data_IF_202732236229
#
_entry.id   IF_202732236229
#
_cell.length_a   1.000
_cell.length_b   1.000
_cell.length_c   1.000
_cell.angle_alpha   90.00
_cell.angle_beta   90.00
_cell.angle_gamma   90.00
#
_symmetry.space_group_name_H-M   'P 1'
#
loop_
_entity.id
_entity.type
_entity.pdbx_description
1 polymer ?
#
# COMPACT_ATOMS: atom_id res chain seq x y z
N UNK A 1 -5.95 -21.53 -5.50
CA UNK A 1 -6.39 -20.66 -6.55
C UNK A 1 -5.13 -19.74 -6.71
N UNK A 2 -4.81 -18.73 -7.51
CA UNK A 2 -3.63 -17.93 -7.66
C UNK A 2 -4.65 -16.30 -7.63
N UNK A 3 -3.93 -15.61 -6.64
CA UNK A 3 -4.81 -14.18 -6.13
C UNK A 3 -3.89 -13.45 -7.41
N UNK A 4 -2.53 -13.37 -8.00
CA UNK A 4 -1.66 -12.28 -8.38
C UNK A 4 -0.64 -12.43 -7.66
N UNK A 5 0.01 -11.28 -7.41
CA UNK A 5 1.64 -11.46 -7.00
C UNK A 5 2.07 -9.74 -7.07
N UNK A 6 2.88 -9.43 -6.05
CA UNK A 6 3.59 -8.11 -6.35
C UNK A 6 4.81 -7.76 -5.92
N UNK A 7 5.50 -6.43 -5.95
CA UNK A 7 7.19 -6.36 -5.65
C UNK A 7 7.10 -6.35 -4.55
N UNK A 8 8.28 -7.19 -4.01
CA UNK A 8 8.92 -7.65 -3.17
C UNK A 8 9.48 -5.92 -2.39
N UNK A 9 9.25 -4.79 -2.96
CA UNK A 9 9.37 -3.41 -2.56
C UNK A 9 8.48 -3.22 -1.22
N UNK A 10 7.32 -3.56 -1.85
CA UNK A 10 6.20 -3.47 -0.16
C UNK A 10 6.34 -4.05 0.99
N UNK A 11 7.64 -4.78 0.81
CA UNK A 11 8.22 -5.54 1.82
C UNK A 11 9.25 -4.64 2.78
N UNK A 12 9.49 -3.30 2.07
CA UNK A 12 10.33 -2.25 2.83
C UNK A 12 9.03 -1.63 3.59
N UNK A 13 8.27 -1.42 3.42
CA UNK A 13 7.20 -0.50 4.21
C UNK A 13 6.41 -1.10 5.79
N UNK A 14 6.42 -2.66 5.40
CA UNK A 14 6.23 -3.76 6.60
C UNK A 14 7.60 -3.68 7.32
N UNK A 15 8.57 -3.15 7.12
CA UNK A 15 10.06 -3.39 8.02
C UNK A 15 9.81 -2.02 8.52
N UNK A 16 9.62 -1.52 8.21
CA UNK A 16 9.33 0.34 8.64
C UNK A 16 8.36 0.10 9.37
N UNK A 17 7.50 0.01 9.05
CA UNK A 17 6.34 -0.30 10.11
C UNK A 17 6.32 -0.71 11.46
N UNK A 18 6.83 -1.73 11.60
CA UNK A 18 7.83 -3.16 12.18
C UNK A 18 8.64 -2.17 13.35
N UNK A 19 9.71 -1.10 12.56
CA UNK A 19 10.54 -0.80 13.20
C UNK A 19 10.12 0.82 14.30
N UNK A 20 9.52 0.71 13.36
CA UNK A 20 8.38 2.62 14.45
C UNK A 20 8.02 1.91 15.44
N UNK A 21 7.47 0.47 15.64
CA UNK A 21 6.60 -0.12 16.59
C UNK A 21 7.64 -0.37 18.08
N UNK A 22 9.09 -0.27 17.55
CA UNK A 22 10.56 -0.84 18.31
C UNK A 22 10.79 -2.27 18.01
N UNK A 23 10.07 -3.06 17.12
CA UNK A 23 10.71 -4.66 16.97
C UNK A 23 11.76 -4.48 15.59
N UNK A 24 12.24 -5.91 15.59
CA UNK A 24 12.92 -6.01 15.00
C UNK A 24 12.30 -6.80 14.02
N UNK A 25 12.73 -6.07 12.14
CA UNK A 25 11.79 -6.80 10.87
C UNK A 25 12.73 -8.00 10.37
N UNK A 26 13.50 -8.33 11.05
CA UNK A 26 14.89 -9.26 10.29
C UNK A 26 13.95 -11.04 10.75
N UNK A 27 14.03 -11.21 11.93
CA UNK A 27 13.56 -12.24 12.10
C UNK A 27 11.94 -12.73 11.74
N UNK A 28 11.29 -11.83 11.19
CA UNK A 28 10.15 -12.18 10.53
C UNK A 28 10.32 -12.40 9.37
N UNK A 29 10.98 -11.29 8.76
CA UNK A 29 11.22 -11.14 7.14
C UNK A 29 11.88 -12.90 6.72
N UNK A 30 12.92 -13.91 7.54
CA UNK A 30 13.64 -14.59 7.16
C UNK A 30 12.78 -15.60 7.11
N UNK A 31 11.83 -16.25 8.41
CA UNK A 31 10.49 -16.82 8.66
C UNK A 31 10.00 -17.02 7.39
N UNK A 32 9.75 -15.81 6.06
CA UNK A 32 8.92 -15.50 4.73
C UNK A 32 10.20 -15.51 3.88
N UNK A 33 11.48 -16.15 3.57
CA UNK A 33 12.37 -16.18 3.16
C UNK A 33 12.93 -15.07 2.31
N UNK A 34 12.87 -13.95 2.68
CA UNK A 34 13.08 -12.49 2.44
C UNK A 34 14.18 -11.91 3.22
N UNK A 35 15.37 -12.60 2.76
CA UNK A 35 16.20 -11.95 3.05
C UNK A 35 17.14 -10.69 1.98
N UNK A 36 18.26 -10.59 2.47
CA UNK A 36 18.60 -8.68 2.35
C UNK A 36 18.99 -9.10 0.25
N UNK A 37 19.45 -10.20 -0.10
CA UNK A 37 19.18 -11.10 -1.02
C UNK A 37 18.41 -10.87 -2.07
N UNK A 38 17.09 -11.58 -1.34
CA UNK A 38 15.90 -11.78 -2.27
C UNK A 38 15.04 -9.87 -2.63
N UNK A 39 15.67 -8.95 -1.42
CA UNK A 39 15.06 -7.77 -1.21
C UNK A 39 15.94 -7.02 -2.41
N UNK A 40 17.19 -7.68 -2.77
CA UNK A 40 17.63 -6.81 -3.86
C UNK A 40 17.69 -7.22 -5.12
N UNK A 41 16.79 -8.41 -5.08
CA UNK A 41 16.94 -9.10 -6.41
C UNK A 41 15.97 -8.52 -7.60
N UNK A 42 16.25 -8.10 -8.70
CA UNK A 42 15.15 -7.25 -9.87
C UNK A 42 14.10 -7.93 -10.14
N UNK A 43 13.15 -7.29 -10.27
CA UNK A 43 11.88 -8.06 -10.71
C UNK A 43 11.53 -9.19 -9.33
N UNK A 44 12.11 -9.20 -8.07
CA UNK A 44 11.53 -10.48 -7.34
C UNK A 44 9.79 -9.79 -6.84
N UNK A 45 9.26 -10.71 -6.85
CA UNK A 45 8.15 -10.94 -6.58
C UNK A 45 7.81 -11.59 -5.34
N UNK A 46 6.50 -11.08 -4.72
CA UNK A 46 5.67 -11.93 -3.46
C UNK A 46 4.05 -12.34 -3.81
N UNK A 47 3.60 -13.58 -4.02
CA UNK A 47 2.69 -13.98 -4.24
C UNK A 47 1.69 -13.04 -3.32
N UNK A 48 0.15 -12.58 -3.56
CA UNK A 48 -0.65 -11.73 -2.79
C UNK A 48 -0.83 -12.93 -1.33
N UNK A 49 -1.01 -14.26 -1.33
CA UNK A 49 -1.29 -14.81 -0.23
C UNK A 49 -0.03 -14.85 0.61
N UNK A 50 1.00 -14.29 0.40
CA UNK A 50 1.89 -14.83 1.12
C UNK A 50 2.61 -13.29 1.84
N UNK A 51 2.07 -12.36 1.20
CA UNK A 51 1.96 -10.84 1.52
C UNK A 51 0.78 -10.90 2.49
N UNK A 52 -0.64 -11.14 2.18
CA UNK A 52 -1.13 -11.10 3.28
C UNK A 52 -0.65 -11.90 4.89
N UNK A 53 -0.44 -13.01 4.58
CA UNK A 53 0.21 -13.71 5.53
C UNK A 53 1.07 -12.87 6.60
N UNK A 54 2.07 -12.57 5.48
CA UNK A 54 3.52 -11.24 6.10
C UNK A 54 2.88 -10.03 7.24
N UNK A 55 2.21 -9.43 6.56
CA UNK A 55 1.20 -8.21 7.14
C UNK A 55 0.98 -8.63 8.39
N UNK A 56 -0.49 -9.92 8.26
CA UNK A 56 -0.99 -10.16 9.63
C UNK A 56 0.09 -10.48 10.58
N UNK A 57 1.21 -11.56 10.24
CA UNK A 57 2.44 -11.33 11.57
C UNK A 57 3.10 -10.48 11.54
N UNK A 58 3.25 -9.42 10.98
CA UNK A 58 3.32 -7.87 11.58
C UNK A 58 1.98 -7.53 12.40
N UNK A 59 1.36 -7.19 12.06
CA UNK A 59 0.25 -6.52 13.19
C UNK A 59 0.29 -7.51 13.84
N UNK A 60 0.63 -8.96 14.50
CA UNK A 60 0.39 -9.95 15.81
C UNK A 60 1.96 -9.55 16.40
N UNK A 61 2.94 -9.18 16.10
CA UNK A 61 4.09 -8.79 16.14
C UNK A 61 4.20 -7.83 16.78
N UNK A 62 3.68 -6.76 16.23
CA UNK A 62 3.34 -5.51 16.93
C UNK A 62 2.16 -4.90 17.73
N UNK A 63 1.44 -6.08 18.08
CA UNK A 63 0.11 -5.76 18.63
C UNK A 63 -0.62 -4.38 18.46
N UNK A 64 -0.88 -4.08 17.17
CA UNK A 64 -0.97 -2.93 16.48
C UNK A 64 -2.23 -3.39 15.26
N UNK A 65 -3.33 -3.03 15.38
CA UNK A 65 -4.65 -4.02 14.61
C UNK A 65 -4.72 -2.74 13.32
N UNK A 66 -4.10 -1.83 13.52
CA UNK A 66 -3.65 -0.30 12.72
C UNK A 66 -2.50 -0.75 11.92
N UNK A 67 -1.84 -1.16 11.75
CA UNK A 67 -0.63 -1.51 11.18
C UNK A 67 -0.65 -1.44 9.64
N UNK A 68 -1.27 -1.42 8.90
CA UNK A 68 -1.70 -1.23 7.76
C UNK A 68 -1.92 0.51 7.66
N UNK A 69 -2.28 1.06 8.43
CA UNK A 69 -2.09 2.54 7.87
C UNK A 69 -0.43 3.17 8.18
N UNK A 70 -0.19 2.55 9.30
CA UNK A 70 1.74 3.20 9.13
C UNK A 70 2.19 2.44 7.71
N UNK A 71 1.97 1.17 7.15
CA UNK A 71 2.38 0.34 6.12
C UNK A 71 2.59 1.40 5.25
N UNK A 72 1.36 1.93 5.06
CA UNK A 72 0.97 2.93 4.07
C UNK A 72 1.79 4.35 3.76
N UNK A 73 1.75 4.51 5.30
CA UNK A 73 2.85 6.07 5.48
C UNK A 73 4.53 5.91 5.33
N UNK A 74 4.56 4.77 5.31
CA UNK A 74 6.14 4.11 5.02
C UNK A 74 6.25 4.01 3.56
N UNK A 75 5.46 4.03 2.25
CA UNK A 75 4.99 3.74 0.97
C UNK A 75 6.08 4.59 0.57
N UNK A 76 7.06 4.14 -0.11
CA UNK A 76 7.74 5.26 -0.80
C UNK A 76 7.98 4.94 -2.40
N UNK A 77 7.97 6.10 -3.26
CA UNK A 77 8.08 5.46 -4.71
C UNK A 77 9.27 4.85 -5.31
N UNK A 78 10.18 4.36 -4.72
CA UNK A 78 11.33 3.73 -4.79
C UNK A 78 10.75 1.99 -4.56
N UNK A 79 9.39 1.78 -3.89
CA UNK A 79 9.29 1.05 -3.49
C UNK A 79 8.45 0.16 -4.64
N UNK A 80 7.69 0.84 -5.57
CA UNK A 80 7.11 0.34 -6.96
C UNK A 80 7.67 0.46 -7.84
N UNK A 81 9.04 0.85 -7.95
CA UNK A 81 10.29 0.47 -9.11
C UNK A 81 10.22 1.77 -10.19
N UNK A 82 10.07 1.05 -11.27
CA UNK A 82 9.76 2.02 -12.38
C UNK A 82 8.92 2.43 -12.44
N UNK A 83 7.81 2.23 -12.09
CA UNK A 83 6.55 3.09 -11.98
C UNK A 83 6.58 4.07 -11.40
N UNK A 84 7.17 4.13 -9.93
CA UNK A 84 7.56 5.06 -8.98
C UNK A 84 9.15 5.99 -9.52
N UNK A 85 9.50 5.44 -10.37
CA UNK A 85 10.94 6.12 -11.15
C UNK A 85 10.03 6.91 -12.02
N UNK A 86 9.02 6.80 -12.82
CA UNK A 86 8.48 7.53 -14.00
C UNK A 86 7.52 8.37 -13.22
N UNK A 87 6.95 7.98 -12.00
CA UNK A 87 5.86 8.58 -11.18
C UNK A 87 6.76 9.46 -10.43
N UNK A 88 8.03 10.26 -10.15
CA UNK A 88 8.66 10.99 -9.61
C UNK A 88 9.37 12.06 -10.70
N UNK A 89 9.46 11.77 -11.67
CA UNK A 89 9.84 12.69 -13.01
C UNK A 89 8.41 13.39 -13.67
N UNK A 90 7.00 13.25 -13.06
CA UNK A 90 5.99 13.42 -13.64
C UNK A 90 5.96 14.78 -13.33
N UNK A 91 5.62 15.85 -14.44
CA UNK A 91 5.52 17.11 -14.21
C UNK A 91 4.32 17.70 -13.18
N UNK A 92 3.56 16.90 -12.74
CA UNK A 92 2.30 17.43 -11.82
C UNK A 92 1.90 15.91 -10.89
N UNK A 93 0.94 16.32 -9.86
CA UNK A 93 0.00 14.86 -8.95
C UNK A 93 -0.68 14.59 -10.42
N UNK A 94 -1.27 15.11 -10.95
CA UNK A 94 -2.22 14.27 -12.26
C UNK A 94 -1.41 13.47 -12.82
N UNK A 95 -0.44 13.58 -13.56
CA UNK A 95 0.33 12.81 -14.65
C UNK A 95 1.14 11.70 -13.32
N UNK A 96 2.01 12.22 -12.18
CA UNK A 96 2.07 10.86 -11.29
C UNK A 96 1.02 10.11 -11.31
N UNK A 97 -0.18 10.37 -10.77
CA UNK A 97 -1.16 9.77 -10.69
C UNK A 97 -1.19 8.62 -11.63
N UNK A 98 -1.13 8.83 -13.18
CA UNK A 98 -1.75 8.37 -14.42
C UNK A 98 -0.34 7.19 -14.72
N UNK A 99 0.69 7.59 -14.12
CA UNK A 99 1.89 6.91 -14.08
C UNK A 99 1.83 5.76 -13.52
N UNK A 100 1.48 5.79 -11.91
CA UNK A 100 1.31 4.83 -10.71
C UNK A 100 0.00 3.95 -11.69
N UNK A 101 -1.02 4.36 -12.04
CA UNK A 101 -1.92 3.16 -12.07
C UNK A 101 -1.82 3.05 -13.77
N UNK A 102 -1.00 3.75 -14.37
CA UNK A 102 -1.14 2.75 -15.71
C UNK A 102 0.20 1.63 -16.07
N UNK A 103 0.98 2.31 -14.74
CA UNK A 103 2.41 1.08 -14.79
C UNK A 103 1.86 0.10 -13.58
N UNK A 104 1.08 0.16 -12.78
CA UNK A 104 0.52 -1.23 -12.05
C UNK A 104 0.72 -2.74 -12.34
N UNK A 105 0.62 -2.99 -13.56
CA UNK A 105 1.54 -4.32 -13.68
C UNK A 105 3.06 -4.23 -13.39
N UNK A 106 3.91 -3.64 -13.19
CA UNK A 106 5.29 -3.60 -13.39
C UNK A 106 5.56 -4.12 -11.65
N UNK A 107 4.76 -3.18 -11.05
CA UNK A 107 4.72 -3.66 -9.42
C UNK A 107 3.95 -4.48 -8.42
N UNK A 108 2.73 -4.59 -9.31
CA UNK A 108 1.24 -5.26 -8.78
C UNK A 108 0.56 -6.07 -9.61
N UNK A 109 0.26 -7.66 -9.25
CA UNK A 109 -1.13 -7.96 -10.28
C UNK A 109 -1.98 -8.69 -9.53
N UNK A 110 -3.13 -8.37 -9.65
CA UNK A 110 -4.44 -9.47 -9.20
C UNK A 110 -5.23 -9.86 -10.36
N UNK A 111 -5.14 -11.20 -9.97
CA UNK A 111 -5.94 -11.85 -11.37
C UNK A 111 -7.10 -11.92 -11.45
N UNK A 112 -8.22 -10.90 -10.61
CA UNK A 112 -9.50 -11.09 -10.39
C UNK A 112 -9.69 -9.81 -10.78
N UNK A 113 -9.26 -8.72 -10.74
CA UNK A 113 -9.65 -7.66 -11.39
C UNK A 113 -7.96 -6.78 -11.60
N UNK A 114 -8.30 -5.05 -11.46
CA UNK A 114 -7.55 -4.19 -11.79
C UNK A 114 -7.49 -2.75 -11.02
N UNK A 115 -6.70 -2.13 -10.33
CA UNK A 115 -7.03 -0.98 -9.89
C UNK A 115 -7.36 0.12 -11.32
N UNK A 116 -7.96 1.28 -10.96
CA UNK A 116 -8.94 2.28 -11.73
C UNK A 116 -8.54 3.61 -11.17
N UNK A 117 -8.01 4.91 -12.41
CA UNK A 117 -7.89 6.11 -11.96
C UNK A 117 -8.61 6.78 -12.52
N UNK A 118 -10.21 7.18 -12.57
CA UNK A 118 -10.66 7.87 -12.95
C UNK A 118 -10.82 9.15 -12.59
N UNK A 119 -10.78 9.47 -14.06
CA UNK A 119 -10.60 11.46 -14.08
C UNK A 119 -12.13 12.11 -14.44
N UNK A 120 -12.54 13.38 -13.67
CA UNK A 120 -13.41 13.68 -14.28
C UNK A 120 -13.16 15.71 -14.39
N UNK A 121 -14.22 16.51 -14.46
CA UNK A 121 -13.83 17.58 -14.66
C UNK A 121 -13.74 18.26 -12.85
N UNK A 122 -14.74 17.59 -12.20
CA UNK A 122 -14.52 17.94 -10.79
C UNK A 122 -13.56 16.92 -9.76
N UNK A 123 -12.59 15.95 -10.16
CA UNK A 123 -11.28 15.42 -9.56
C UNK A 123 -11.15 14.18 -10.06
N UNK A 124 -10.31 13.44 -9.20
CA UNK A 124 -9.87 12.17 -9.83
C UNK A 124 -10.16 11.03 -8.77
N UNK A 125 -10.29 9.65 -8.95
CA UNK A 125 -11.06 8.50 -7.74
C UNK A 125 -9.33 7.81 -8.48
N UNK A 126 -8.40 7.75 -7.21
CA UNK A 126 -8.21 6.15 -7.09
C UNK A 126 -9.08 4.96 -6.73
N UNK A 127 -9.13 4.18 -7.37
CA UNK A 127 -10.07 2.57 -6.84
C UNK A 127 -9.00 1.31 -7.01
N UNK A 128 -8.88 1.08 -5.56
CA UNK A 128 -8.27 -0.19 -5.38
C UNK A 128 -9.55 -1.52 -5.37
N UNK A 129 -8.83 -2.75 -6.64
CA UNK A 129 -9.38 -3.99 -6.73
C UNK A 129 -9.74 -4.53 -5.47
N UNK A 130 -9.86 -4.30 -4.38
CA UNK A 130 -9.98 -5.07 -3.31
C UNK A 130 -10.46 -6.49 -3.68
N UNK A 131 -9.95 -7.67 -2.84
CA UNK A 131 -10.49 -8.75 -2.63
C UNK A 131 -11.50 -9.60 -1.39
N UNK A 132 -12.84 -9.38 -1.36
CA UNK A 132 -13.31 -10.22 -0.63
C UNK A 132 -13.45 -11.78 -0.21
N UNK A 133 -14.17 -12.25 0.81
CA UNK A 133 -14.20 -11.45 2.06
C UNK A 133 -13.38 -10.95 2.88
N UNK A 134 -13.51 -9.56 3.75
CA UNK A 134 -12.52 -8.88 4.29
C UNK A 134 -12.79 -9.68 5.59
N UNK A 135 -11.02 -9.61 6.35
CA UNK A 135 -10.63 -10.74 7.22
C UNK A 135 -9.22 -9.77 7.80
N UNK A 136 -8.65 -10.36 9.15
CA UNK A 136 -7.30 -10.15 9.53
C UNK A 136 -6.60 -10.43 8.60
N UNK A 137 -6.26 -11.09 7.42
CA UNK A 137 -5.69 -10.93 6.57
C UNK A 137 -5.30 -10.02 5.35
N UNK A 138 -6.41 -9.62 5.25
CA UNK A 138 -6.34 -8.38 3.88
C UNK A 138 -7.29 -6.85 4.60
N UNK A 139 -7.56 -6.80 5.49
CA UNK A 139 -7.94 -5.47 5.88
C UNK A 139 -6.58 -4.10 6.06
N UNK A 140 -5.11 -4.60 6.37
CA UNK A 140 -3.85 -4.01 5.94
C UNK A 140 -3.73 -3.66 4.68
N UNK A 141 -4.19 -5.07 4.03
CA UNK A 141 -3.46 -4.75 2.06
C UNK A 141 -4.45 -3.20 1.54
N UNK A 142 -5.62 -3.32 2.14
CA UNK A 142 -6.84 -2.13 1.40
C UNK A 142 -6.14 -1.08 1.97
N UNK A 143 -6.06 -1.22 3.58
CA UNK A 143 -5.25 0.33 4.06
C UNK A 143 -3.98 0.85 3.35
N UNK A 144 -3.35 -0.04 3.57
CA UNK A 144 -1.44 -0.22 2.71
C UNK A 144 -1.93 0.72 1.55
N UNK A 145 -2.87 0.01 0.57
CA UNK A 145 -2.79 0.50 -0.89
C UNK A 145 -3.02 1.91 -0.90
N UNK A 146 -3.96 2.00 -0.31
CA UNK A 146 -4.94 3.52 -0.34
C UNK A 146 -4.06 4.59 0.24
N UNK A 147 -3.26 4.04 1.73
CA UNK A 147 -2.25 5.42 1.67
C UNK A 147 -0.97 5.48 1.42
N UNK A 148 -0.68 3.62 0.92
CA UNK A 148 0.64 4.17 -0.08
C UNK A 148 0.31 5.08 -1.33
N UNK A 149 -0.63 5.14 -2.03
CA UNK A 149 -1.29 5.68 -3.29
C UNK A 149 -1.09 7.64 -2.67
N UNK A 150 -1.76 7.43 -1.25
CA UNK A 150 -1.58 8.93 -1.19
C UNK A 150 -0.09 9.77 -1.24
N UNK A 151 0.69 8.52 0.07
CA UNK A 151 1.88 8.98 0.52
C UNK A 151 2.50 8.92 -1.00
N UNK A 152 2.58 8.51 -1.84
CA UNK A 152 3.33 8.56 -3.25
C UNK A 152 3.11 9.90 -4.40
N UNK A 153 1.67 9.64 -3.78
CA UNK A 153 0.90 11.57 -5.00
C UNK A 153 1.74 12.40 -3.72
N UNK A 154 1.75 12.81 -2.51
CA UNK A 154 2.65 13.75 -1.06
C UNK A 154 3.95 13.62 -1.74
N UNK A 155 4.83 12.90 -2.06
CA UNK A 155 5.79 12.77 -2.73
C UNK A 155 6.41 13.82 -3.99
N UNK A 156 5.59 13.67 -4.71
CA UNK A 156 5.62 14.49 -5.96
C UNK A 156 4.88 15.78 -6.02
N UNK A 157 4.04 15.93 -4.26
CA UNK A 157 3.29 17.23 -4.17
C UNK A 157 4.43 18.30 -4.09
N UNK A 158 4.46 19.71 -4.43
CA UNK A 158 5.31 20.35 -3.75
C UNK A 158 4.47 21.40 -2.50
N UNK A 159 3.04 20.57 -2.41
CA UNK A 159 2.11 21.73 -2.12
C UNK A 159 1.18 20.27 -1.04
N UNK A 160 1.01 20.82 0.62
CA UNK A 160 -0.30 19.65 0.59
C UNK A 160 -1.19 18.73 -0.34
N UNK A 161 -1.24 17.58 -0.30
CA UNK A 161 -2.70 17.29 -1.02
C UNK A 161 -3.75 17.32 -0.52
N UNK A 162 -4.66 18.02 -0.85
CA UNK A 162 -6.29 17.53 -0.39
C UNK A 162 -6.66 16.31 -0.66
N UNK A 163 -7.21 15.82 0.36
CA UNK A 163 -7.65 14.23 0.30
C UNK A 163 -9.62 14.53 -0.09
N UNK A 164 -10.23 14.67 -0.78
CA UNK A 164 -12.02 14.89 -0.21
C UNK A 164 -12.45 13.88 0.36
N UNK A 165 -11.98 12.75 0.09
CA UNK A 165 -13.27 11.89 0.32
C UNK A 165 -12.16 10.38 0.43
N UNK A 166 -12.02 9.41 1.71
CA UNK A 166 -11.68 7.87 1.64
C UNK A 166 -13.18 6.86 1.50
N UNK A 167 -13.07 6.47 0.95
CA UNK A 167 -13.99 5.04 0.91
C UNK A 167 -13.63 3.97 0.79
N UNK A 168 -14.17 2.84 1.81
CA UNK A 168 -13.17 1.64 2.29
C UNK A 168 -14.75 0.68 2.62
N UNK A 169 -14.37 -0.25 1.65
CA UNK A 169 -16.19 -1.06 1.33
C UNK A 169 -16.47 -2.48 2.64
N UNK A 170 -15.52 -2.42 3.71
CA UNK A 170 -15.15 -3.47 4.78
C UNK A 170 -15.86 -2.62 5.75
N UNK A 171 -16.88 -3.05 6.99
CA UNK A 171 -17.28 -2.66 8.09
C UNK A 171 -15.98 -1.71 8.74
N UNK A 172 -16.95 -0.71 9.62
CA UNK A 172 -15.75 0.14 10.82
C UNK A 172 -14.97 -0.55 11.05
N UNK A 173 -13.73 -0.37 11.43
CA UNK A 173 -13.05 -1.32 12.25
C UNK A 173 -13.04 -0.54 13.31
N UNK A 174 -13.04 -1.43 14.57
CA UNK A 174 -12.73 -0.41 15.74
C UNK A 174 -11.79 0.33 16.32
N UNK A 175 -10.42 0.94 15.37
CA UNK A 175 -9.57 1.44 15.30
C UNK A 175 -10.01 2.42 14.00
N UNK A 176 -11.20 2.83 13.51
CA UNK A 176 -11.71 3.66 12.41
C UNK A 176 -10.78 5.63 12.69
N UNK A 177 -10.91 5.45 14.01
CA UNK A 177 -10.34 7.08 14.50
C UNK A 177 -9.07 7.10 14.31
N UNK A 178 -8.42 6.04 13.84
CA UNK A 178 -6.73 6.53 13.65
C UNK A 178 -6.73 6.82 11.69
N UNK A 179 -7.85 6.55 10.85
CA UNK A 179 -8.05 6.99 9.92
C UNK A 179 -7.62 8.45 10.12
N UNK A 180 -8.42 9.04 10.79
CA UNK A 180 -8.60 10.74 10.74
C UNK A 180 -7.26 10.99 11.28
N UNK A 181 -7.07 10.16 12.67
CA UNK A 181 -5.27 11.04 12.90
C UNK A 181 -4.65 11.08 11.61
N UNK A 182 -4.05 10.05 10.53
CA UNK A 182 -3.75 9.73 9.64
C UNK A 182 -4.14 10.64 8.21
N UNK A 183 -4.80 11.07 8.17
CA UNK A 183 -5.88 11.48 7.11
C UNK A 183 -6.97 12.63 7.37
N UNK A 184 -6.35 14.15 7.41
CA UNK A 184 -7.29 15.18 7.43
C UNK A 184 -8.29 15.14 6.44
N UNK A 185 -9.47 14.19 6.28
CA UNK A 185 -10.68 13.67 5.86
C UNK A 185 -11.46 12.65 5.55
N UNK A 186 -12.72 13.15 5.65
CA UNK A 186 -14.21 12.55 5.81
C UNK A 186 -13.40 10.83 5.42
N UNK A 187 -14.02 9.62 6.46
CA UNK A 187 -13.72 8.40 5.97
C UNK A 187 -15.28 7.56 6.17
N UNK A 188 -15.65 6.89 4.73
CA UNK A 188 -16.90 5.68 5.08
C UNK A 188 -16.07 4.62 4.66
N UNK A 189 -17.30 3.43 5.36
CA UNK A 189 -16.80 2.38 5.75
C UNK A 189 -18.22 1.66 5.11
#
# INVERSE_FOLDING_TARGET
>A
MRLGDLSVGFVHSIAAAITQHGHCPIELLERFELDSARLAEPHARLSIPRYMRLGHAAIQLTDNPALGLVIGEHSLLTHIGLAGVTAAQAPNVRAAARCISRFEPLYAQNYRGASQFIEDSQGAWFSFYSIAPYNAYNYFVVESVLLGWINHLRQVCQQALEIELLQIEFPEPSYAAAFAEHLNCPVEF
#
